data_IF_043627104818
#
_entry.id   IF_043627104818
#
_cell.length_a   1.000
_cell.length_b   1.000
_cell.length_c   1.000
_cell.angle_alpha   90.00
_cell.angle_beta   90.00
_cell.angle_gamma   90.00
#
_symmetry.space_group_name_H-M   'P 1'
#
loop_
_entity.id
_entity.type
_entity.pdbx_description
1 polymer ?
#
# COMPACT_ATOMS: atom_id res chain seq x y z
N UNK A 1 -17.23 11.01 21.42
CA UNK A 1 -18.42 11.18 19.93
C UNK A 1 -18.49 13.25 19.53
N UNK A 2 -17.29 12.93 18.40
CA UNK A 2 -17.49 14.07 17.30
C UNK A 2 -17.34 13.21 16.10
N UNK A 3 -18.59 13.35 15.60
CA UNK A 3 -18.54 12.81 14.13
C UNK A 3 -18.48 14.68 13.73
N UNK A 4 -17.93 14.98 13.05
CA UNK A 4 -18.37 15.89 12.06
C UNK A 4 -17.31 16.18 10.98
N UNK A 5 -17.76 15.61 9.78
CA UNK A 5 -17.59 15.64 8.48
C UNK A 5 -17.88 17.20 8.20
N UNK A 6 -16.62 18.08 8.84
CA UNK A 6 -16.55 18.91 7.65
C UNK A 6 -16.15 19.40 6.45
N UNK A 7 -17.13 19.42 5.46
CA UNK A 7 -17.22 19.56 4.17
C UNK A 7 -16.18 20.73 3.79
N UNK A 8 -15.21 20.83 3.55
CA UNK A 8 -14.22 22.18 2.95
C UNK A 8 -14.55 22.47 1.47
N UNK A 9 -15.72 23.35 2.12
CA UNK A 9 -16.11 24.04 0.58
C UNK A 9 -15.18 24.90 -0.15
N UNK A 10 -13.85 24.79 0.09
CA UNK A 10 -12.88 25.38 -0.93
C UNK A 10 -12.74 24.08 -2.54
N UNK A 11 -12.47 24.83 -3.06
CA UNK A 11 -12.29 24.16 -4.70
C UNK A 11 -10.61 23.43 -4.27
N UNK A 12 -10.51 22.73 -4.45
CA UNK A 12 -9.33 21.37 -4.44
C UNK A 12 -9.07 21.01 -6.09
N UNK A 13 -7.89 20.31 -5.55
CA UNK A 13 -7.55 19.28 -6.49
C UNK A 13 -7.69 17.79 -5.98
N UNK A 14 -8.28 17.07 -6.57
CA UNK A 14 -8.99 15.61 -5.85
C UNK A 14 -7.78 14.58 -6.47
N UNK A 15 -6.95 13.92 -6.28
CA UNK A 15 -6.72 12.30 -6.69
C UNK A 15 -7.38 11.21 -6.17
N UNK A 16 -7.87 10.44 -7.12
CA UNK A 16 -8.43 8.98 -6.75
C UNK A 16 -7.49 8.19 -6.69
N UNK A 17 -6.96 7.21 -6.23
CA UNK A 17 -5.90 6.13 -6.59
C UNK A 17 -6.42 4.84 -5.89
N UNK A 18 -6.72 3.75 -6.86
CA UNK A 18 -7.31 2.41 -6.52
C UNK A 18 -5.79 1.70 -6.82
N UNK A 19 -5.50 0.94 -5.97
CA UNK A 19 -4.56 -0.10 -5.51
C UNK A 19 -4.68 -1.61 -5.54
N UNK A 20 -4.93 -2.55 -6.74
CA UNK A 20 -5.49 -3.53 -6.24
C UNK A 20 -5.04 -4.56 -6.18
N UNK A 21 -5.03 -6.08 -6.19
CA UNK A 21 -4.85 -6.93 -5.48
C UNK A 21 -4.24 -7.13 -4.36
N UNK A 22 -3.81 -5.65 -3.34
CA UNK A 22 -3.13 -5.48 -2.33
C UNK A 22 -3.09 -6.44 -1.33
N UNK A 23 -3.56 -7.58 -1.57
CA UNK A 23 -3.33 -8.51 -0.52
C UNK A 23 -2.21 -9.35 -1.17
N UNK A 24 -2.03 -9.77 -1.83
CA UNK A 24 -0.46 -10.23 -2.78
C UNK A 24 0.58 -9.52 -2.53
N UNK A 25 0.60 -8.12 -2.17
CA UNK A 25 1.67 -7.59 -1.64
C UNK A 25 2.33 -8.11 -0.40
N UNK A 26 3.76 -8.42 -1.30
CA UNK A 26 5.33 -9.22 -0.79
C UNK A 26 6.15 -8.20 -0.03
N UNK A 27 5.84 -6.85 -0.04
CA UNK A 27 6.59 -5.69 0.29
C UNK A 27 7.30 -5.81 1.93
N UNK A 28 7.97 -5.61 1.86
CA UNK A 28 8.71 -5.85 3.59
C UNK A 28 7.96 -4.16 4.00
N UNK A 29 8.70 -4.30 5.42
CA UNK A 29 8.69 -2.85 6.24
C UNK A 29 9.91 -2.12 5.82
N UNK A 30 9.50 -1.11 5.40
CA UNK A 30 10.09 0.22 4.63
C UNK A 30 9.66 0.51 2.97
N UNK A 31 8.82 -0.81 2.30
CA UNK A 31 8.97 -0.72 0.82
C UNK A 31 7.88 -0.14 0.67
N UNK A 32 7.78 0.95 -0.14
CA UNK A 32 6.57 1.44 -0.28
C UNK A 32 5.76 1.22 -1.93
N UNK A 33 4.50 1.15 -2.28
CA UNK A 33 4.46 1.20 -3.54
C UNK A 33 3.44 2.72 -4.14
N UNK A 34 4.72 3.12 -4.76
CA UNK A 34 4.51 4.22 -5.21
C UNK A 34 3.32 4.59 -6.33
N UNK A 35 2.29 5.83 -6.14
CA UNK A 35 0.90 6.07 -7.04
C UNK A 35 1.62 6.62 -8.14
N UNK A 36 0.96 6.59 -9.65
CA UNK A 36 1.23 7.21 -10.65
C UNK A 36 1.48 8.68 -10.04
N UNK A 37 2.35 9.34 -10.61
CA UNK A 37 2.18 10.48 -10.52
C UNK A 37 1.15 11.75 -11.41
N UNK A 38 1.17 12.71 -10.67
CA UNK A 38 -0.06 13.45 -10.98
C UNK A 38 0.68 14.88 -10.95
N UNK A 39 0.08 15.99 -11.70
CA UNK A 39 0.60 17.63 -11.82
C UNK A 39 -0.52 18.04 -11.29
N UNK A 40 -0.22 19.16 -10.54
CA UNK A 40 -1.01 20.34 -10.24
C UNK A 40 -0.74 21.51 -10.80
N UNK A 41 -1.69 21.77 -12.07
CA UNK A 41 -1.55 23.24 -12.81
C UNK A 41 -1.32 24.55 -11.67
N UNK A 42 -2.39 24.53 -10.59
CA UNK A 42 -2.47 25.82 -9.71
C UNK A 42 -1.20 25.99 -8.80
N UNK A 43 -0.82 25.07 -8.65
CA UNK A 43 0.31 24.92 -7.91
C UNK A 43 1.71 24.88 -8.86
N UNK A 44 1.97 25.74 -9.74
CA UNK A 44 3.12 26.09 -10.30
C UNK A 44 3.21 24.58 -11.11
N UNK A 45 2.19 23.75 -11.90
CA UNK A 45 2.83 22.78 -12.38
C UNK A 45 3.30 21.93 -11.70
N UNK A 46 3.49 22.11 -10.15
CA UNK A 46 4.11 20.75 -9.30
C UNK A 46 3.58 19.68 -9.55
N UNK A 47 4.37 18.22 -9.35
CA UNK A 47 4.12 17.01 -9.78
C UNK A 47 4.31 15.97 -8.14
N UNK A 48 3.75 15.12 -7.78
CA UNK A 48 2.67 14.79 -7.05
C UNK A 48 3.07 13.77 -7.07
N UNK A 49 3.29 12.84 -6.03
CA UNK A 49 2.70 11.35 -5.88
C UNK A 49 2.38 10.66 -4.74
N UNK A 50 1.76 9.59 -4.56
CA UNK A 50 1.25 9.01 -3.11
C UNK A 50 2.44 8.13 -2.96
N UNK A 51 3.44 7.55 -1.75
CA UNK A 51 3.86 6.83 -1.46
C UNK A 51 3.06 5.79 0.02
N UNK A 52 2.55 5.07 -0.26
CA UNK A 52 1.94 4.28 0.39
C UNK A 52 3.11 2.89 0.74
N UNK A 53 2.83 2.36 1.94
CA UNK A 53 3.71 1.86 2.96
C UNK A 53 2.42 0.62 3.87
N UNK A 54 2.21 -0.28 3.02
CA UNK A 54 1.36 -1.29 3.52
C UNK A 54 1.59 -2.23 4.91
N UNK A 55 2.99 -2.10 5.19
CA UNK A 55 3.58 -2.49 6.44
C UNK A 55 3.79 -1.33 7.59
N UNK A 56 3.65 -0.06 6.99
CA UNK A 56 4.11 0.84 8.15
C UNK A 56 5.82 0.95 7.49
N UNK A 57 6.45 2.71 7.38
CA UNK A 57 8.08 3.08 7.97
C UNK A 57 8.45 2.38 9.44
N UNK A 58 7.74 3.44 10.44
CA UNK A 58 8.01 3.18 11.43
C UNK A 58 7.94 2.57 12.45
N UNK A 59 6.66 2.06 11.94
CA UNK A 59 5.37 0.91 13.08
C UNK A 59 4.99 -0.15 11.77
N UNK A 60 5.02 -1.32 11.91
CA UNK A 60 4.40 -1.87 11.10
C UNK A 60 3.10 -2.64 11.34
N UNK A 61 2.51 -2.03 12.62
CA UNK A 61 1.35 -2.39 12.92
C UNK A 61 0.02 -1.03 11.95
N UNK A 62 0.59 -0.26 11.60
CA UNK A 62 0.00 0.73 10.49
C UNK A 62 0.52 0.21 9.66
N UNK A 63 -0.38 1.18 8.41
CA UNK A 63 -0.38 2.11 6.97
C UNK A 63 0.00 3.23 7.17
N UNK A 64 1.02 3.73 6.64
CA UNK A 64 1.45 4.75 5.94
C UNK A 64 1.30 5.16 4.78
N UNK A 65 1.21 6.77 4.77
CA UNK A 65 1.20 7.38 3.72
C UNK A 65 2.05 8.27 3.70
N UNK A 66 2.41 8.80 2.37
CA UNK A 66 3.22 10.14 2.03
C UNK A 66 2.89 10.86 1.27
N UNK A 67 2.32 12.20 0.74
CA UNK A 67 2.44 12.76 0.17
C UNK A 67 3.92 13.59 -0.02
N UNK A 68 4.73 13.35 -1.47
CA UNK A 68 5.36 13.30 -1.70
C UNK A 68 5.46 14.76 -3.22
N UNK A 69 6.07 15.42 -3.11
CA UNK A 69 6.79 16.54 -4.57
C UNK A 69 7.49 15.83 -5.29
N UNK A 70 7.64 15.67 -6.11
CA UNK A 70 8.71 15.50 -7.58
C UNK A 70 9.24 16.38 -7.90
N UNK A 71 11.12 16.31 -7.99
CA UNK A 71 12.03 17.13 -8.14
C UNK A 71 12.24 18.31 -7.02
N UNK A 72 12.07 17.85 -5.81
CA UNK A 72 12.40 18.65 -4.83
C UNK A 72 13.41 18.92 -4.31
N UNK A 73 14.24 19.79 -4.58
CA UNK A 73 15.40 19.78 -4.33
C UNK A 73 15.74 21.13 -3.28
N UNK A 74 16.29 21.03 -2.07
CA UNK A 74 17.12 21.96 -1.15
C UNK A 74 17.13 23.16 -1.45
N UNK A 75 17.78 22.88 -2.73
CA UNK A 75 18.54 24.25 -4.11
C UNK A 75 17.15 24.91 -4.49
N UNK A 76 16.43 24.57 -4.55
CA UNK A 76 14.98 25.07 -5.02
C UNK A 76 14.16 26.01 -4.37
N UNK A 77 14.36 27.06 -3.80
CA UNK A 77 13.28 27.87 -2.88
C UNK A 77 11.95 28.19 -3.41
N UNK A 78 11.25 27.48 -3.83
CA UNK A 78 9.42 27.43 -3.77
C UNK A 78 9.02 26.38 -2.97
N UNK A 79 8.84 27.09 -1.89
CA UNK A 79 7.93 26.46 -0.51
C UNK A 79 6.47 26.93 -0.94
N UNK A 80 5.90 25.57 -1.55
CA UNK A 80 4.24 25.76 -1.75
C UNK A 80 3.80 25.36 -0.53
N UNK A 81 3.11 26.49 0.45
CA UNK A 81 1.98 26.00 1.62
C UNK A 81 0.37 24.96 1.22
N UNK A 82 0.57 23.77 1.33
CA UNK A 82 -0.89 23.73 1.25
C UNK A 82 -1.48 23.06 2.59
N UNK A 83 -2.97 22.52 2.45
CA UNK A 83 -3.38 21.83 3.33
C UNK A 83 -3.62 20.72 2.33
N UNK A 84 -4.06 19.12 3.17
CA UNK A 84 -4.24 17.98 2.28
C UNK A 84 -5.08 17.09 3.04
N UNK A 85 -5.87 16.14 2.39
CA UNK A 85 -6.37 15.29 3.47
C UNK A 85 -6.14 14.00 2.57
N UNK A 86 -6.38 13.18 3.10
CA UNK A 86 -6.02 11.66 3.05
C UNK A 86 -6.97 11.05 3.53
N UNK A 87 -7.61 10.28 2.69
CA UNK A 87 -9.20 9.43 2.80
C UNK A 87 -8.82 7.84 2.19
N UNK A 88 -9.55 6.49 3.18
CA UNK A 88 -9.43 5.48 2.61
C UNK A 88 -11.12 5.60 2.25
N UNK A 89 -11.84 5.37 0.76
CA UNK A 89 -12.74 4.79 0.63
C UNK A 89 -13.42 3.56 0.43
N UNK A 90 -14.72 3.16 0.96
CA UNK A 90 -15.74 2.33 -0.12
C UNK A 90 -15.43 2.41 -1.19
N UNK A 91 -16.23 1.22 -1.86
CA UNK A 91 -16.93 1.16 -3.12
C UNK A 91 -17.47 1.92 -3.89
N UNK A 92 -18.16 2.41 -2.96
CA UNK A 92 -19.45 3.69 -3.34
C UNK A 92 -19.24 4.90 -3.12
N UNK A 93 -17.67 4.88 -2.61
CA UNK A 93 -16.94 6.28 -2.75
C UNK A 93 -17.06 7.12 -1.20
N UNK A 94 -17.90 6.10 -0.20
CA UNK A 94 -17.95 6.79 0.53
C UNK A 94 -16.79 7.36 1.59
N UNK A 95 -16.47 7.75 2.40
CA UNK A 95 -15.16 8.15 3.39
C UNK A 95 -15.45 7.24 4.71
N UNK A 96 -14.74 6.26 4.81
CA UNK A 96 -14.10 5.05 5.57
C UNK A 96 -13.45 5.96 6.57
N UNK A 97 -12.09 6.48 6.51
CA UNK A 97 -11.55 7.06 7.47
C UNK A 97 -10.44 8.07 6.50
N UNK A 98 -10.21 9.20 6.96
CA UNK A 98 -9.48 10.30 6.62
C UNK A 98 -8.78 10.97 7.89
N UNK A 99 -7.81 11.91 7.35
CA UNK A 99 -7.19 12.56 7.70
C UNK A 99 -6.39 13.70 7.20
N UNK A 100 -6.59 15.15 7.90
CA UNK A 100 -6.12 16.55 7.50
C UNK A 100 -5.34 16.96 7.77
N UNK A 101 -4.13 17.36 7.26
CA UNK A 101 -2.98 17.68 7.60
C UNK A 101 -3.26 19.53 6.99
N UNK A 102 -2.90 20.91 7.52
CA UNK A 102 -2.93 22.20 7.23
C UNK A 102 -1.99 22.76 7.43
N UNK A 103 -1.57 23.77 6.15
CA UNK A 103 0.25 24.51 6.53
C UNK A 103 1.12 23.46 6.05
N UNK A 104 1.06 22.64 5.15
CA UNK A 104 2.51 21.65 4.72
C UNK A 104 2.74 22.02 4.12
N UNK A 105 4.43 22.60 4.20
CA UNK A 105 5.04 22.70 3.20
C UNK A 105 5.77 21.36 2.22
N UNK A 106 5.14 21.78 0.87
CA UNK A 106 5.43 20.87 0.00
C UNK A 106 5.35 18.99 -0.16
N UNK A 107 5.01 18.71 1.13
CA UNK A 107 4.89 17.50 0.95
C UNK A 107 3.42 17.35 3.04
N UNK A 108 3.39 16.10 2.78
CA UNK A 108 2.63 16.06 3.87
C UNK A 108 2.71 14.45 4.30
N UNK A 109 2.96 13.50 5.44
CA UNK A 109 3.38 12.62 6.42
C UNK A 109 1.78 12.28 7.26
N UNK A 110 0.79 11.21 6.68
CA UNK A 110 0.39 10.37 7.43
C UNK A 110 0.86 9.24 8.12
N UNK A 111 1.52 9.61 9.12
CA UNK A 111 2.45 7.96 9.70
C UNK A 111 1.46 7.87 10.94
N UNK A 112 1.23 6.71 10.80
CA UNK A 112 -0.29 5.50 11.77
C UNK A 112 -1.30 5.87 11.14
N UNK A 113 -1.46 5.94 9.99
CA UNK A 113 -3.23 6.61 9.48
C UNK A 113 -3.77 5.58 9.54
N UNK A 114 -3.85 4.27 9.61
CA UNK A 114 -4.60 3.25 9.52
C UNK A 114 -3.97 2.36 10.36
N UNK A 115 -4.40 0.90 11.49
CA UNK A 115 -3.94 0.09 11.95
C UNK A 115 -4.34 -1.13 10.73
N UNK A 116 -3.29 -1.71 10.06
CA UNK A 116 -2.89 -2.79 9.54
C UNK A 116 -3.47 -3.96 9.99
N UNK A 117 -3.93 -4.80 10.85
CA UNK A 117 -4.43 -5.60 11.43
C UNK A 117 -6.70 -5.42 11.14
N UNK A 118 -6.90 -3.58 11.24
CA UNK A 118 -8.16 -3.47 10.54
C UNK A 118 -8.35 -3.61 9.43
N UNK A 119 -7.42 -3.23 8.47
CA UNK A 119 -7.61 -2.58 6.75
C UNK A 119 -7.64 -4.62 6.16
N UNK A 120 -6.41 -4.97 6.71
CA UNK A 120 -6.20 -6.81 6.15
C UNK A 120 -7.49 -7.73 7.21
N UNK A 121 -7.52 -7.41 8.09
CA UNK A 121 -7.96 -8.80 8.52
C UNK A 121 -9.48 -8.25 9.27
N UNK A 122 -9.49 -8.03 9.85
CA UNK A 122 -10.83 -7.60 10.81
C UNK A 122 -12.09 -6.47 9.70
N UNK A 123 -11.60 -5.97 9.08
CA UNK A 123 -12.67 -4.98 8.60
C UNK A 123 -12.29 -5.03 7.02
N UNK A 124 -11.46 -6.00 6.52
CA UNK A 124 -11.46 -6.02 5.76
C UNK A 124 -11.76 -6.37 4.35
N UNK A 125 -13.34 -6.55 4.43
CA UNK A 125 -14.39 -6.04 3.28
C UNK A 125 -14.62 -4.69 2.93
N UNK A 126 -15.00 -3.76 4.02
CA UNK A 126 -15.31 -2.52 4.23
C UNK A 126 -13.87 -1.55 3.67
N UNK A 127 -12.68 -2.60 3.87
CA UNK A 127 -11.39 -1.76 3.63
C UNK A 127 -10.80 -1.80 1.95
N UNK A 128 -11.23 -3.51 1.73
CA UNK A 128 -10.68 -4.06 0.56
C UNK A 128 -12.01 -4.83 -0.53
N UNK A 129 -13.11 -3.89 -0.70
CA UNK A 129 -13.75 -4.71 -1.48
C UNK A 129 -12.88 -4.97 -2.72
N UNK A 130 -13.34 -6.33 -3.04
CA UNK A 130 -12.36 -6.66 -4.26
C UNK A 130 -11.47 -7.00 -4.22
N UNK A 131 -10.73 -6.89 -3.00
CA UNK A 131 -9.36 -6.58 -3.28
C UNK A 131 -8.18 -5.10 -3.35
N UNK A 132 -9.38 -4.09 -3.80
CA UNK A 132 -8.72 -2.90 -4.08
C UNK A 132 -8.64 -2.04 -2.85
N UNK A 133 -7.83 -1.42 -2.37
CA UNK A 133 -7.66 -0.23 -1.89
C UNK A 133 -7.58 0.97 -2.34
N UNK A 134 -8.98 1.71 -1.94
CA UNK A 134 -9.36 2.92 -2.94
C UNK A 134 -8.66 4.47 -1.82
N UNK A 135 -7.92 5.07 -2.44
CA UNK A 135 -6.93 5.82 -1.79
C UNK A 135 -7.92 7.37 -2.16
N UNK A 136 -8.28 8.83 -1.64
CA UNK A 136 -8.18 10.11 -2.11
C UNK A 136 -7.37 10.73 -1.34
N UNK A 137 -6.43 11.79 -1.70
CA UNK A 137 -6.20 12.65 -1.87
C UNK A 137 -6.83 13.79 -2.14
N UNK A 138 -6.99 14.81 -1.37
CA UNK A 138 -7.37 16.26 -1.75
C UNK A 138 -6.70 17.51 -1.32
N UNK A 139 -5.78 18.38 -1.93
CA UNK A 139 -4.74 19.53 -1.66
C UNK A 139 -5.42 20.78 -1.93
N UNK A 140 -5.75 21.54 -1.22
CA UNK A 140 -5.70 22.96 -1.61
C UNK A 140 -4.21 23.97 -0.93
N UNK A 141 -5.03 24.85 -1.94
CA UNK A 141 -3.95 26.22 -1.55
C UNK A 141 -3.99 26.21 -0.18
N UNK A 142 -3.18 26.79 0.49
CA UNK A 142 -3.59 27.53 2.25
C UNK A 142 -4.12 28.55 2.01
N UNK A 143 -2.69 29.61 1.06
CA UNK A 143 -2.57 31.08 1.41
C UNK A 143 -4.12 32.13 0.74
N UNK A 144 -4.51 30.92 -0.49
CA UNK A 144 -5.70 31.17 -1.36
C UNK A 144 -6.70 30.26 -1.63
N UNK A 145 -7.52 30.39 -2.66
CA UNK A 145 -8.76 29.16 -2.78
C UNK A 145 -8.43 28.96 -4.42
N UNK A 146 -8.51 28.12 -5.11
CA UNK A 146 -7.68 27.34 -6.37
C UNK A 146 -9.37 27.98 -6.98
N UNK A 147 -9.10 28.17 -8.78
CA UNK A 147 -9.85 28.10 -9.51
C UNK A 147 -11.01 27.28 -9.95
N UNK A 148 -10.65 26.18 -9.88
CA UNK A 148 -11.89 24.90 -9.80
C UNK A 148 -11.76 23.61 -8.88
N UNK A 149 -12.56 23.17 -8.97
CA UNK A 149 -12.27 21.70 -8.46
C UNK A 149 -11.93 20.86 -9.75
N UNK A 150 -10.77 20.15 -10.08
CA UNK A 150 -10.00 19.26 -10.27
C UNK A 150 -9.65 18.14 -9.70
N UNK A 151 -10.13 16.74 -10.68
CA UNK A 151 -10.01 15.82 -10.28
C UNK A 151 -9.47 14.70 -11.37
N UNK A 152 -8.73 13.60 -10.89
CA UNK A 152 -8.26 12.73 -11.63
C UNK A 152 -8.14 11.38 -10.77
N UNK A 153 -8.03 10.12 -11.47
CA UNK A 153 -8.12 8.95 -11.49
C UNK A 153 -6.76 8.12 -11.83
N UNK A 154 -6.31 7.24 -10.75
CA UNK A 154 -5.08 6.48 -10.75
C UNK A 154 -5.46 4.90 -10.34
N UNK A 155 -4.42 4.40 -11.09
CA UNK A 155 -4.60 2.66 -10.64
C UNK A 155 -3.53 2.02 -11.04
N UNK A 156 -3.57 1.49 -9.78
CA UNK A 156 -1.84 0.46 -9.46
C UNK A 156 -2.73 -0.87 -9.84
N UNK A 157 -2.17 -2.06 -10.04
CA UNK A 157 -2.47 -3.27 -9.86
C UNK A 157 -1.14 -3.93 -9.72
N UNK A 158 -1.15 -5.13 -8.51
CA UNK A 158 -0.34 -5.72 -7.86
C UNK A 158 -0.23 -7.13 -9.46
N UNK A 159 0.50 -7.48 -10.26
CA UNK A 159 0.61 -8.60 -10.86
C UNK A 159 0.99 -9.44 -10.24
N UNK A 160 0.12 -10.64 -10.29
CA UNK A 160 0.21 -11.98 -9.54
C UNK A 160 0.54 -13.44 -10.78
N UNK A 161 1.95 -13.83 -10.60
CA UNK A 161 2.05 -14.58 -11.56
C UNK A 161 1.86 -15.85 -11.02
N UNK A 162 1.07 -16.66 -10.90
CA UNK A 162 0.76 -17.92 -10.73
C UNK A 162 1.66 -19.44 -10.95
N UNK A 163 2.57 -19.82 -10.84
CA UNK A 163 3.39 -21.25 -11.44
C UNK A 163 2.80 -22.18 -10.59
N UNK A 164 2.31 -23.47 -11.45
CA UNK A 164 2.15 -24.70 -10.73
C UNK A 164 3.05 -25.33 -11.55
N UNK A 165 3.69 -26.38 -10.62
CA UNK A 165 4.33 -27.32 -10.95
C UNK A 165 3.90 -28.47 -10.48
N UNK A 166 4.25 -29.60 -11.05
CA UNK A 166 4.54 -31.19 -10.79
C UNK A 166 5.66 -31.73 -10.49
N UNK A 167 5.29 -31.95 -8.90
CA UNK A 167 6.64 -32.68 -8.65
C UNK A 167 6.64 -34.09 -8.07
N UNK A 168 7.05 -34.48 -9.53
CA UNK A 168 7.27 -36.08 -9.13
C UNK A 168 7.85 -36.32 -8.16
N UNK A 169 7.73 -37.14 -6.77
CA UNK A 169 8.61 -37.87 -5.73
C UNK A 169 8.98 -38.80 -6.36
N UNK A 170 10.14 -39.19 -6.44
CA UNK A 170 10.50 -40.58 -6.87
C UNK A 170 10.95 -41.59 -5.79
N UNK A 171 10.46 -42.73 -5.57
CA UNK A 171 10.49 -43.78 -4.47
C UNK A 171 10.56 -43.37 -3.28
N UNK A 172 9.16 -42.28 -3.05
CA UNK A 172 8.44 -41.87 -2.07
C UNK A 172 7.89 -42.82 -1.01
N UNK A 173 8.00 -44.25 -1.33
CA UNK A 173 7.96 -44.98 0.31
C UNK A 173 9.35 -45.82 0.83
N UNK A 174 10.26 -44.95 0.24
CA UNK A 174 11.85 -45.22 1.01
C UNK A 174 12.40 -43.62 1.38
N UNK A 175 11.59 -42.92 1.56
CA UNK A 175 12.06 -41.50 2.02
C UNK A 175 11.96 -42.10 3.64
N UNK A 176 12.84 -41.88 4.54
CA UNK A 176 13.30 -42.43 5.95
C UNK A 176 12.40 -41.04 6.33
N UNK A 177 12.10 -41.33 7.52
CA UNK A 177 11.48 -40.28 8.91
C UNK A 177 13.03 -39.22 8.75
N UNK A 178 12.56 -37.97 8.99
CA UNK A 178 13.34 -36.81 8.69
C UNK A 178 14.46 -36.48 7.56
N UNK A 179 14.29 -37.84 6.78
CA UNK A 179 15.48 -36.93 5.73
C UNK A 179 14.23 -35.80 4.95
N UNK A 180 15.05 -34.82 3.97
CA UNK A 180 14.44 -33.61 3.66
C UNK A 180 14.38 -33.67 2.16
N UNK A 181 13.71 -33.79 1.10
CA UNK A 181 13.57 -33.78 -0.25
C UNK A 181 13.35 -32.23 -0.14
N UNK A 182 14.22 -31.59 -1.23
CA UNK A 182 14.45 -30.27 -1.72
C UNK A 182 13.82 -30.01 -2.87
N UNK A 183 12.86 -29.18 -3.38
CA UNK A 183 12.52 -28.33 -4.73
C UNK A 183 12.62 -27.26 -4.66
N UNK A 184 13.66 -26.41 -5.32
CA UNK A 184 14.12 -25.17 -5.69
C UNK A 184 13.33 -24.79 -7.33
N UNK A 185 12.57 -23.47 -6.74
CA UNK A 185 11.20 -22.41 -7.58
C UNK A 185 12.72 -21.67 -8.04
N UNK A 186 12.83 -21.64 -9.30
CA UNK A 186 13.70 -20.58 -9.49
C UNK A 186 12.95 -19.57 -10.54
N UNK A 187 13.26 -18.17 -10.39
CA UNK A 187 12.48 -17.23 -11.81
C UNK A 187 13.40 -17.00 -12.75
N UNK A 188 12.30 -17.34 -13.90
CA UNK A 188 12.38 -17.50 -14.89
C UNK A 188 13.76 -16.22 -15.74
N UNK A 189 13.49 -14.77 -15.39
CA UNK A 189 14.12 -13.94 -15.72
C UNK A 189 15.77 -13.35 -15.42
N UNK A 190 16.16 -14.06 -14.00
CA UNK A 190 17.64 -13.63 -13.46
C UNK A 190 17.83 -14.59 -12.64
N UNK A 191 17.84 -16.21 -12.65
CA UNK A 191 18.24 -17.57 -12.45
C UNK A 191 18.09 -17.13 -11.02
N UNK A 192 17.76 -16.51 -9.99
CA UNK A 192 17.77 -16.36 -8.79
C UNK A 192 16.46 -17.65 -8.02
N UNK A 193 16.74 -18.11 -7.28
CA UNK A 193 15.44 -19.21 -6.25
C UNK A 193 15.11 -18.28 -5.87
N UNK A 194 13.95 -18.45 -6.56
CA UNK A 194 12.28 -17.23 -5.96
C UNK A 194 12.36 -18.24 -4.81
N UNK A 195 12.09 -19.84 -4.29
CA UNK A 195 11.71 -19.98 -3.19
C UNK A 195 12.09 -21.66 -3.01
N UNK A 196 12.34 -22.26 -2.22
CA UNK A 196 12.64 -23.51 -2.16
C UNK A 196 11.62 -24.18 -0.97
N UNK A 197 11.23 -25.55 -1.54
CA UNK A 197 10.01 -26.41 -0.99
C UNK A 197 10.84 -27.51 -0.63
N UNK A 198 10.30 -27.59 0.88
CA UNK A 198 11.22 -28.85 1.42
C UNK A 198 9.77 -29.61 2.29
N UNK A 199 9.60 -31.27 1.59
CA UNK A 199 8.97 -32.07 2.08
C UNK A 199 9.97 -32.85 3.16
N UNK A 200 9.32 -33.43 4.16
CA UNK A 200 10.26 -34.51 5.13
C UNK A 200 8.84 -35.35 5.69
N UNK A 201 9.00 -36.55 6.29
CA UNK A 201 8.01 -37.23 6.77
C UNK A 201 8.63 -37.06 8.35
N UNK A 202 7.66 -36.53 9.61
CA UNK A 202 8.00 -37.12 10.61
C UNK A 202 6.71 -38.22 10.83
N UNK A 203 7.63 -39.20 11.71
CA UNK A 203 7.00 -40.26 12.37
C UNK A 203 6.28 -39.65 13.64
N UNK A 204 4.91 -39.87 13.82
CA UNK A 204 3.93 -39.18 15.10
C UNK A 204 4.40 -40.16 16.01
N UNK A 205 5.46 -40.70 16.30
CA UNK A 205 5.43 -41.81 17.49
C UNK A 205 6.99 -41.22 18.39
N UNK A 206 6.98 -40.38 18.87
CA UNK A 206 7.67 -39.87 19.68
C UNK A 206 6.72 -39.81 21.09
N UNK A 207 6.21 -41.03 22.04
CA UNK A 207 5.60 -41.05 22.93
C UNK A 207 6.89 -40.87 23.93
N UNK A 208 7.11 -39.44 24.34
CA UNK A 208 7.86 -39.37 25.22
C UNK A 208 7.40 -40.07 26.93
N UNK A 209 8.06 -41.34 27.27
CA UNK A 209 7.85 -41.76 28.42
C UNK A 209 9.28 -41.68 29.31
N UNK A 210 9.17 -40.54 30.54
CA UNK A 210 9.73 -40.37 31.42
C UNK A 210 9.01 -41.20 32.31
#
# INVERSE_FOLDING_TARGET
MADMSWQDKRKCFTFIWTLENISYNWQERYESIRSPTFAINELEKSEYHLDLYPRGKDNDNYIDFYLQREGYSPFVNITLVIDCELALLSEDGSVLTSLKIEQCETSADFCRFKEVKDVLNHNRSTYLPEDKLIVRCRIWKSDREMTENVQCFARTRIHIQMHSLLWNIRNFSSIQSEKKCTYQMNLVLDNEVLMTIDLFFKNSYTRRFN
#
